data_IF_884474192129
#
_entry.id   IF_884474192129
#
_cell.length_a   1.000
_cell.length_b   1.000
_cell.length_c   1.000
_cell.angle_alpha   90.00
_cell.angle_beta   90.00
_cell.angle_gamma   90.00
#
_symmetry.space_group_name_H-M   'P 1'
#
loop_
_entity.id
_entity.type
_entity.pdbx_description
1 polymer ?
#
# COMPACT_ATOMS: atom_id res chain seq x y z
N UNK A 1 -4.06 30.36 3.14
CA UNK A 1 -4.14 30.48 1.93
C UNK A 1 -2.70 29.88 1.28
N UNK A 2 -3.04 28.68 1.22
CA UNK A 2 -1.57 27.97 0.93
C UNK A 2 -1.70 26.26 1.09
N UNK A 3 -2.47 25.83 0.34
CA UNK A 3 -2.05 24.35 0.67
C UNK A 3 -1.53 23.12 -0.50
N UNK A 4 -1.71 24.74 -1.14
CA UNK A 4 -1.45 23.59 -3.03
C UNK A 4 0.37 24.47 -2.93
N UNK A 5 1.11 23.63 -3.36
CA UNK A 5 2.33 24.43 -4.37
C UNK A 5 2.28 25.81 -4.83
N UNK A 6 2.83 26.62 -4.57
CA UNK A 6 2.18 28.18 -5.13
C UNK A 6 3.04 28.08 -6.66
N UNK A 7 1.43 27.88 -7.76
CA UNK A 7 1.48 27.45 -8.64
C UNK A 7 2.01 28.95 -9.49
N UNK A 8 3.04 29.05 -10.23
CA UNK A 8 3.30 30.36 -11.05
C UNK A 8 2.86 30.85 -11.99
N UNK A 9 2.74 29.39 -12.81
CA UNK A 9 3.05 29.26 -14.22
C UNK A 9 1.47 28.14 -14.40
N UNK A 10 0.98 27.83 -15.48
CA UNK A 10 1.11 26.82 -16.60
C UNK A 10 0.51 27.04 -17.52
N UNK A 11 0.42 26.34 -18.68
CA UNK A 11 0.18 25.57 -19.80
C UNK A 11 -0.71 24.40 -20.32
N UNK A 12 -1.50 24.77 -21.09
CA UNK A 12 -2.42 23.86 -21.03
C UNK A 12 -1.81 23.32 -22.57
N UNK A 13 -2.04 22.15 -23.21
CA UNK A 13 -1.95 21.66 -24.75
C UNK A 13 -3.48 21.36 -25.07
N UNK A 14 -3.66 22.35 -25.72
CA UNK A 14 -5.00 21.57 -26.72
C UNK A 14 -5.35 20.53 -27.50
N UNK A 15 -4.03 19.98 -28.32
CA UNK A 15 -4.01 18.44 -28.61
C UNK A 15 -4.14 17.42 -27.92
N UNK A 16 -5.22 17.11 -27.99
CA UNK A 16 -6.23 15.77 -26.58
C UNK A 16 -5.02 14.59 -27.40
N UNK A 17 -4.58 13.22 -26.39
CA UNK A 17 -3.87 12.69 -26.58
C UNK A 17 -3.89 11.97 -27.74
N UNK A 18 -5.60 11.68 -28.23
CA UNK A 18 -5.89 10.76 -29.33
C UNK A 18 -5.05 11.64 -30.79
N UNK A 19 -4.83 12.77 -31.21
CA UNK A 19 -3.90 13.50 -32.26
C UNK A 19 -2.41 12.95 -32.21
N UNK A 20 -1.59 12.78 -30.98
CA UNK A 20 -0.75 12.23 -31.07
C UNK A 20 -0.61 10.72 -31.05
N UNK A 21 -1.62 9.95 -30.39
CA UNK A 21 -1.59 8.54 -30.79
C UNK A 21 -1.47 8.09 -32.02
N UNK A 22 -2.77 9.06 -33.19
CA UNK A 22 -2.83 8.53 -34.25
C UNK A 22 -1.60 8.50 -34.73
N UNK A 23 -0.89 9.46 -35.02
CA UNK A 23 0.06 10.05 -35.33
C UNK A 23 1.37 8.75 -35.15
N UNK A 24 1.08 8.45 -33.93
CA UNK A 24 2.26 7.33 -33.62
C UNK A 24 2.03 5.81 -34.08
N UNK A 25 0.40 5.89 -34.24
CA UNK A 25 0.25 4.45 -34.35
C UNK A 25 -0.24 3.70 -33.68
N UNK A 26 -0.49 4.06 -31.99
CA UNK A 26 -0.94 3.70 -31.37
C UNK A 26 -2.23 3.30 -30.69
N UNK A 27 -2.86 2.19 -30.59
CA UNK A 27 -4.77 2.02 -30.30
C UNK A 27 -5.07 3.47 -30.07
N UNK A 28 -6.35 4.08 -30.09
CA UNK A 28 -6.79 5.22 -29.12
C UNK A 28 -7.07 4.10 -27.81
N UNK A 29 -7.06 5.17 -26.69
CA UNK A 29 -7.55 4.14 -25.19
C UNK A 29 -9.05 3.66 -25.31
N UNK A 30 -9.65 2.86 -24.93
CA UNK A 30 -10.44 2.05 -24.42
C UNK A 30 -12.06 3.09 -23.38
N UNK A 31 -11.07 3.77 -22.53
CA UNK A 31 -11.64 4.79 -22.21
C UNK A 31 -10.61 5.94 -22.04
N UNK A 32 -11.04 7.48 -21.35
CA UNK A 32 -10.25 8.26 -21.15
C UNK A 32 -9.47 8.83 -21.60
N UNK A 33 -9.46 10.36 -21.83
CA UNK A 33 -8.99 11.13 -22.49
C UNK A 33 -8.02 12.39 -21.79
N UNK A 34 -6.52 12.23 -21.60
CA UNK A 34 -5.52 12.59 -20.87
C UNK A 34 -5.30 14.58 -21.55
N UNK A 35 -5.65 15.45 -20.86
CA UNK A 35 -4.69 16.90 -21.65
C UNK A 35 -3.41 16.70 -20.61
N UNK A 36 -2.20 17.24 -21.77
CA UNK A 36 -0.89 17.71 -21.06
C UNK A 36 -0.94 18.70 -20.18
N UNK A 37 -0.36 19.16 -18.90
CA UNK A 37 -0.33 20.19 -18.54
C UNK A 37 1.24 20.56 -18.60
N UNK A 38 1.61 21.60 -18.37
CA UNK A 38 3.10 21.95 -17.75
C UNK A 38 2.65 22.77 -16.79
N UNK A 39 3.11 22.34 -15.81
CA UNK A 39 2.64 23.28 -13.89
C UNK A 39 4.29 23.60 -13.50
N UNK A 40 4.07 25.03 -13.41
CA UNK A 40 5.33 25.85 -12.44
C UNK A 40 5.03 25.85 -11.56
N UNK A 41 5.64 25.47 -10.45
CA UNK A 41 5.54 25.67 -8.90
C UNK A 41 6.97 26.16 -8.34
N UNK A 42 6.80 26.82 -7.26
CA UNK A 42 7.77 27.22 -6.44
C UNK A 42 8.73 25.65 -6.02
N UNK A 43 9.76 25.86 -5.83
CA UNK A 43 10.60 24.45 -5.75
C UNK A 43 10.54 24.18 -4.05
N UNK A 44 10.11 23.36 -3.69
CA UNK A 44 9.69 22.48 -2.11
C UNK A 44 11.07 21.87 -1.82
N UNK A 45 11.50 22.53 -0.36
CA UNK A 45 12.50 21.83 0.10
C UNK A 45 12.00 19.79 0.17
N UNK A 46 13.26 19.18 0.51
CA UNK A 46 12.82 17.56 0.27
C UNK A 46 12.27 17.67 1.56
N UNK A 47 11.73 16.74 2.29
CA UNK A 47 11.20 16.67 3.56
C UNK A 47 11.91 15.90 4.34
N UNK A 48 12.75 15.42 3.55
CA UNK A 48 14.15 14.47 4.02
C UNK A 48 15.13 15.24 4.62
N UNK A 49 15.27 16.28 4.63
CA UNK A 49 16.12 17.91 5.03
C UNK A 49 15.54 18.34 6.19
N UNK A 50 14.33 17.57 6.61
CA UNK A 50 13.47 17.95 8.07
C UNK A 50 14.13 17.34 9.11
N UNK A 51 13.83 18.14 10.42
CA UNK A 51 14.37 17.22 11.88
C UNK A 51 13.28 16.51 12.08
N UNK A 52 13.10 15.68 12.91
CA UNK A 52 12.29 14.65 13.31
C UNK A 52 11.23 15.33 13.68
N UNK A 53 11.22 16.15 14.17
CA UNK A 53 10.07 17.23 14.70
C UNK A 53 9.44 18.20 13.83
N UNK A 54 9.67 18.05 12.56
CA UNK A 54 9.44 19.16 11.80
C UNK A 54 9.00 18.33 10.84
N UNK A 55 9.79 17.03 10.51
CA UNK A 55 9.34 16.11 9.19
C UNK A 55 8.04 15.32 9.91
N UNK A 56 7.76 15.09 11.28
CA UNK A 56 6.79 14.64 11.75
C UNK A 56 5.36 15.57 11.32
N UNK A 57 5.86 16.29 11.62
CA UNK A 57 4.68 17.61 11.56
C UNK A 57 4.23 18.01 9.94
N UNK A 58 5.41 18.30 9.49
CA UNK A 58 5.00 17.79 7.68
C UNK A 58 4.60 16.35 7.31
N UNK A 59 4.77 15.77 7.77
CA UNK A 59 3.83 14.03 7.47
C UNK A 59 2.53 14.19 7.97
N UNK A 60 2.48 14.33 8.77
CA UNK A 60 0.87 14.81 9.43
C UNK A 60 -0.07 15.67 8.74
N UNK A 61 0.65 16.81 8.81
CA UNK A 61 0.01 17.78 8.07
C UNK A 61 -0.19 17.31 6.32
N UNK A 62 0.50 16.44 5.56
CA UNK A 62 0.12 16.23 4.35
C UNK A 62 -1.27 14.96 4.33
N UNK A 63 -1.23 14.54 5.70
CA UNK A 63 -2.66 13.66 6.28
C UNK A 63 -3.29 14.34 6.00
N UNK A 64 -3.61 15.36 6.72
CA UNK A 64 -4.51 16.24 7.07
C UNK A 64 -5.15 17.31 6.16
N UNK A 65 -4.36 17.55 5.13
CA UNK A 65 -4.56 17.59 3.89
C UNK A 65 -5.06 17.00 2.92
N UNK A 66 -4.91 15.83 2.64
CA UNK A 66 -5.42 14.77 1.65
C UNK A 66 -6.81 14.23 2.68
N UNK A 67 -7.14 14.00 3.52
CA UNK A 67 -8.25 13.88 4.30
C UNK A 67 -9.44 15.41 3.71
N UNK A 68 -8.99 16.20 4.23
CA UNK A 68 -9.77 17.56 3.52
C UNK A 68 -9.98 17.18 1.90
N UNK A 69 -9.06 17.09 1.51
CA UNK A 69 -9.28 17.31 -0.62
C UNK A 69 -9.98 15.18 -0.82
N UNK A 70 -10.16 14.35 0.24
CA UNK A 70 -10.85 13.30 0.14
C UNK A 70 -12.74 13.74 -0.02
N UNK A 71 -13.01 13.74 1.09
CA UNK A 71 -13.93 14.64 1.84
C UNK A 71 -14.65 15.88 0.96
N UNK A 72 -13.75 16.82 0.90
CA UNK A 72 -14.78 18.09 0.16
C UNK A 72 -14.21 18.11 -1.22
N UNK A 73 -13.42 17.69 -2.07
CA UNK A 73 -12.87 17.86 -3.67
C UNK A 73 -12.58 19.43 -3.59
N UNK A 74 -12.19 19.89 -2.29
CA UNK A 74 -11.81 21.49 -3.07
C UNK A 74 -10.90 21.66 -1.69
N UNK A 75 -9.84 22.45 -1.91
CA UNK A 75 -9.39 22.92 -0.89
C UNK A 75 -9.33 24.36 -0.63
N UNK A 76 -9.22 24.54 0.90
CA UNK A 76 -8.83 25.33 1.90
C UNK A 76 -7.81 26.02 2.27
N UNK A 77 -6.82 26.45 2.19
CA UNK A 77 -5.79 26.80 2.49
C UNK A 77 -5.00 27.56 4.00
N UNK A 78 -4.15 26.94 4.20
CA UNK A 78 -2.89 27.48 5.28
C UNK A 78 -1.48 26.60 5.27
N UNK A 79 -0.59 27.40 5.05
CA UNK A 79 0.78 27.04 5.33
C UNK A 79 1.09 25.57 5.89
N UNK A 80 1.15 24.44 5.73
CA UNK A 80 0.90 23.05 5.98
C UNK A 80 1.70 22.06 5.27
N UNK A 81 2.51 20.93 5.18
CA UNK A 81 2.84 19.78 4.57
C UNK A 81 2.36 19.97 2.97
N UNK A 82 2.95 20.25 1.73
CA UNK A 82 2.45 20.41 1.03
C UNK A 82 2.31 18.73 0.50
N UNK A 83 1.39 18.50 -0.50
CA UNK A 83 0.67 17.42 -1.41
C UNK A 83 1.29 18.01 -2.85
N UNK A 84 1.70 17.39 -3.55
CA UNK A 84 2.08 17.89 -4.86
C UNK A 84 1.78 16.63 -5.75
N UNK A 85 1.32 16.61 -7.07
CA UNK A 85 1.12 15.36 -7.88
C UNK A 85 -0.24 15.05 -8.12
N UNK A 86 -1.25 15.68 -8.29
CA UNK A 86 -2.90 15.41 -8.81
C UNK A 86 -3.21 14.90 -9.78
N UNK A 87 -2.21 14.61 -10.98
CA UNK A 87 -2.52 14.30 -12.11
C UNK A 87 -3.08 13.33 -12.36
N UNK A 88 -3.15 12.01 -11.67
CA UNK A 88 -3.55 10.94 -11.61
C UNK A 88 -4.83 10.39 -10.24
N UNK A 89 -5.38 11.86 -9.20
CA UNK A 89 -6.14 11.62 -8.37
C UNK A 89 -7.42 11.84 -8.77
N UNK A 90 -8.31 11.62 -8.37
CA UNK A 90 -9.83 10.90 -8.87
C UNK A 90 -10.96 11.64 -7.95
N UNK A 91 -11.98 12.61 -8.06
CA UNK A 91 -12.88 12.78 -6.58
C UNK A 91 -14.20 11.31 -6.44
N UNK A 92 -14.44 12.19 -5.65
CA UNK A 92 -15.01 11.01 -4.46
C UNK A 92 -16.33 10.48 -5.19
N UNK A 93 -17.02 11.06 -6.34
CA UNK A 93 -18.30 11.84 -7.05
C UNK A 93 -17.93 11.15 -8.00
N UNK A 94 -16.52 11.20 -8.95
CA UNK A 94 -16.54 10.52 -10.35
C UNK A 94 -16.28 9.18 -10.03
N UNK A 95 -16.78 8.48 -11.16
CA UNK A 95 -17.26 7.14 -11.94
C UNK A 95 -15.26 6.77 -11.98
N UNK A 96 -14.39 7.07 -11.01
CA UNK A 96 -12.92 7.17 -11.43
C UNK A 96 -11.89 6.53 -12.45
N UNK A 97 -11.25 6.96 -12.96
CA UNK A 97 -10.43 6.43 -13.93
C UNK A 97 -10.54 4.31 -13.61
N UNK A 98 -11.41 4.16 -14.76
CA UNK A 98 -11.33 2.87 -15.28
C UNK A 98 -10.11 1.62 -15.68
N UNK A 99 -8.98 1.53 -15.38
CA UNK A 99 -8.58 0.59 -15.42
C UNK A 99 -6.90 0.92 -15.44
N UNK A 100 -5.56 0.32 -15.78
CA UNK A 100 -4.68 0.37 -14.87
C UNK A 100 -3.90 2.17 -15.65
N UNK A 101 -4.31 3.14 -15.57
CA UNK A 101 -4.72 4.59 -15.18
C UNK A 101 -4.14 4.80 -13.79
N UNK A 102 -4.61 4.44 -12.78
CA UNK A 102 -4.27 4.97 -11.72
C UNK A 102 -2.60 4.18 -10.98
N UNK A 103 -1.72 4.44 -11.80
CA UNK A 103 -0.27 3.94 -11.50
C UNK A 103 -0.03 4.54 -10.15
N UNK A 104 -0.19 4.07 -9.05
CA UNK A 104 0.43 4.17 -8.31
C UNK A 104 2.01 4.07 -7.96
N UNK A 105 2.73 4.49 -7.08
CA UNK A 105 3.82 3.85 -7.19
C UNK A 105 4.44 3.09 -6.37
N UNK A 106 4.54 1.55 -7.04
CA UNK A 106 4.30 0.27 -6.26
C UNK A 106 5.03 0.02 -4.94
N UNK A 107 5.93 0.64 -4.25
CA UNK A 107 6.74 0.63 -3.23
C UNK A 107 5.43 1.04 -2.12
N UNK A 108 4.61 2.11 -2.30
CA UNK A 108 4.01 2.96 -1.78
C UNK A 108 2.48 2.23 -1.71
N UNK A 109 1.91 1.39 -2.74
CA UNK A 109 0.47 1.06 -3.00
C UNK A 109 0.37 0.32 -1.88
N UNK A 110 -1.36 0.60 -1.62
CA UNK A 110 -1.50 -0.80 -0.50
C UNK A 110 -1.63 -2.26 -1.06
N UNK A 111 -1.61 -2.84 -0.12
CA UNK A 111 -1.60 -4.83 -0.35
C UNK A 111 -2.68 -5.09 -1.46
N UNK A 112 -3.91 -4.31 -1.01
CA UNK A 112 -5.09 -4.96 -1.87
C UNK A 112 -5.35 -4.61 -3.15
N UNK A 113 -4.40 -2.95 -3.05
CA UNK A 113 -4.35 -2.38 -5.04
C UNK A 113 -2.74 -3.42 -5.72
N UNK A 114 -2.36 -3.94 -5.19
CA UNK A 114 -1.06 -5.12 -5.55
C UNK A 114 -1.38 -6.15 -5.94
N UNK A 115 -2.83 -6.33 -5.99
CA UNK A 115 -2.98 -7.68 -6.23
C UNK A 115 -3.63 -7.39 -7.96
N UNK A 116 -3.77 -8.92 -8.32
CA UNK A 116 -3.77 -8.60 -10.05
C UNK A 116 -5.39 -7.79 -9.82
N UNK A 117 -6.47 -8.07 -9.22
CA UNK A 117 -7.67 -7.19 -9.29
C UNK A 117 -7.52 -5.66 -9.18
N UNK A 118 -6.61 -5.40 -8.11
CA UNK A 118 -5.95 -4.22 -7.98
C UNK A 118 -5.85 -3.56 -9.09
N UNK A 119 -4.45 -4.00 -9.81
CA UNK A 119 -3.44 -3.83 -10.40
C UNK A 119 -4.15 -3.55 -12.25
N UNK A 120 -5.84 -4.38 -12.40
CA UNK A 120 -6.58 -3.82 -12.81
C UNK A 120 -7.92 -2.78 -12.89
N UNK A 121 -7.63 -2.25 -12.14
CA UNK A 121 -8.50 -1.32 -11.33
C UNK A 121 -9.76 -1.74 -10.89
N UNK A 122 -10.03 -3.20 -10.66
CA UNK A 122 -11.35 -3.91 -10.37
C UNK A 122 -10.95 -3.75 -9.02
N UNK A 123 -10.51 -2.96 -8.34
CA UNK A 123 -10.32 -3.06 -6.09
C UNK A 123 -10.64 -1.72 -6.35
N UNK A 124 -11.98 -1.30 -5.60
CA UNK A 124 -12.42 0.14 -5.54
C UNK A 124 -11.57 0.98 -4.82
N UNK A 125 -10.87 1.75 -5.04
CA UNK A 125 -10.30 2.67 -4.66
C UNK A 125 -10.50 3.54 -2.94
N UNK A 126 -10.10 3.36 -2.16
CA UNK A 126 -10.71 3.89 -0.68
C UNK A 126 -9.83 4.42 0.15
N UNK A 127 -9.89 5.02 1.19
CA UNK A 127 -9.21 6.63 1.96
C UNK A 127 -8.17 5.42 2.37
N UNK A 128 -8.55 4.23 3.00
CA UNK A 128 -7.87 3.49 4.04
C UNK A 128 -6.29 3.58 3.15
N UNK A 129 -6.20 2.87 1.74
CA UNK A 129 -5.41 3.10 1.01
C UNK A 129 -3.92 4.00 0.52
N UNK A 130 -4.62 5.26 0.81
CA UNK A 130 -3.85 6.49 0.93
C UNK A 130 -3.51 6.00 2.28
N UNK A 131 -3.91 6.43 3.23
CA UNK A 131 -3.32 5.78 4.73
C UNK A 131 -2.60 5.18 4.67
N UNK A 132 -2.47 3.98 4.09
CA UNK A 132 -1.50 2.39 3.78
C UNK A 132 -0.44 3.30 3.41
N UNK A 133 -0.53 3.76 2.08
CA UNK A 133 1.04 4.59 1.49
C UNK A 133 1.87 5.47 1.67
N UNK A 134 0.37 6.61 2.91
CA UNK A 134 1.07 7.40 3.72
C UNK A 134 2.20 6.74 4.77
N UNK A 135 2.17 5.94 5.64
CA UNK A 135 2.56 4.72 6.20
C UNK A 135 4.08 4.28 5.66
N UNK A 136 3.82 3.70 4.23
CA UNK A 136 4.71 2.92 3.75
C UNK A 136 5.93 3.93 3.23
N UNK A 137 5.44 5.35 2.84
CA UNK A 137 6.16 6.88 2.51
C UNK A 137 6.71 7.36 4.14
N UNK A 138 6.46 6.93 4.65
CA UNK A 138 7.29 7.72 6.22
C UNK A 138 8.26 6.18 6.36
N UNK A 139 7.81 5.15 6.70
CA UNK A 139 8.59 4.10 6.77
C UNK A 139 9.90 4.17 5.81
N UNK A 140 9.36 4.71 4.38
CA UNK A 140 10.77 4.49 3.75
C UNK A 140 11.66 5.49 3.77
N UNK A 141 11.01 6.71 4.35
CA UNK A 141 12.36 7.64 4.40
C UNK A 141 12.69 7.53 5.97
N UNK A 142 12.13 6.62 6.50
CA UNK A 142 12.37 6.18 8.01
C UNK A 142 13.93 5.46 8.07
N UNK A 143 13.70 4.15 7.04
CA UNK A 143 14.67 3.31 6.64
C UNK A 143 15.20 3.96 5.63
N UNK A 144 15.69 4.38 4.77
CA UNK A 144 16.41 5.42 3.80
C UNK A 144 17.17 6.08 4.23
N UNK A 145 16.94 7.12 4.72
CA UNK A 145 17.87 8.75 5.26
C UNK A 145 18.05 8.58 6.44
N UNK A 146 19.02 9.33 6.74
CA UNK A 146 19.80 9.73 7.69
C UNK A 146 19.97 11.53 7.88
N UNK A 147 19.49 12.39 8.52
CA UNK A 147 20.11 13.92 8.24
C UNK A 147 19.66 14.18 7.37
N UNK A 148 18.74 14.17 5.98
CA UNK A 148 18.25 14.61 4.52
C UNK A 148 19.19 13.89 3.74
N UNK A 149 20.39 12.23 4.04
CA UNK A 149 21.17 12.50 3.11
C UNK A 149 20.37 10.60 3.19
N UNK A 150 20.78 10.17 1.68
CA UNK A 150 20.47 8.51 1.59
C UNK A 150 21.28 7.95 2.17
N UNK A 151 20.83 6.48 2.86
CA UNK A 151 21.92 5.78 3.76
C UNK A 151 22.49 5.42 2.62
N UNK A 152 24.38 4.86 3.02
CA UNK A 152 25.04 3.72 1.59
C UNK A 152 24.76 2.70 1.35
N UNK A 153 24.14 2.25 3.14
CA UNK A 153 23.85 0.61 3.19
C UNK A 153 22.40 0.28 4.04
N UNK A 154 21.85 -1.09 4.19
CA UNK A 154 20.95 -1.14 5.12
C UNK A 154 19.65 -0.43 4.88
N UNK A 155 19.15 -0.88 3.27
CA UNK A 155 18.01 -0.14 2.91
C UNK A 155 16.93 -1.37 2.43
N UNK A 156 16.29 -1.71 3.70
CA UNK A 156 15.50 -2.79 3.41
C UNK A 156 14.43 -3.02 2.34
N UNK A 157 14.14 -1.48 2.06
CA UNK A 157 13.22 -1.49 0.93
C UNK A 157 13.24 -0.55 -0.63
N UNK A 158 14.43 -0.58 -0.57
CA UNK A 158 15.39 0.06 -1.87
C UNK A 158 14.54 -1.05 -3.09
N UNK A 159 15.40 -2.45 -3.07
CA UNK A 159 14.92 -3.22 -4.07
C UNK A 159 12.99 -3.07 -4.49
N UNK A 160 11.84 -2.74 -3.82
CA UNK A 160 10.65 -2.38 -4.16
C UNK A 160 10.83 -1.46 -5.21
N UNK A 161 11.45 -0.40 -5.24
CA UNK A 161 11.45 0.84 -6.67
C UNK A 161 11.19 0.09 -7.50
N UNK A 162 12.35 -1.15 -8.22
CA UNK A 162 12.52 -1.86 -9.50
C UNK A 162 11.97 -2.88 -9.85
N UNK A 163 11.21 -3.25 -8.51
CA UNK A 163 10.29 -4.73 -8.64
C UNK A 163 8.36 -4.40 -9.14
N UNK A 164 8.50 -5.54 -9.89
CA UNK A 164 7.06 -5.27 -10.20
C UNK A 164 5.59 -5.42 -8.91
N UNK A 165 4.69 -5.51 -8.83
CA UNK A 165 3.58 -5.21 -8.27
C UNK A 165 2.89 -6.37 -7.40
N UNK A 166 3.07 -7.85 -7.51
CA UNK A 166 3.67 -9.34 -7.31
C UNK A 166 4.74 -9.39 -6.43
N UNK A 167 5.52 -9.05 -6.92
CA UNK A 167 6.54 -9.23 -6.16
C UNK A 167 6.57 -8.19 -4.76
N UNK A 168 6.67 -7.24 -5.10
CA UNK A 168 6.43 -6.56 -3.79
C UNK A 168 5.09 -6.73 -2.95
N UNK A 169 3.88 -6.99 -3.18
CA UNK A 169 2.96 -7.45 -2.20
C UNK A 169 2.98 -8.55 -1.76
N UNK A 170 4.30 -9.86 -2.34
CA UNK A 170 4.69 -10.65 -1.61
C UNK A 170 5.82 -10.48 -0.30
N UNK A 171 6.86 -9.45 -0.50
CA UNK A 171 7.80 -8.94 0.16
C UNK A 171 6.71 -7.84 1.43
N UNK A 172 6.07 -7.09 1.02
CA UNK A 172 5.26 -6.31 2.14
C UNK A 172 5.12 -7.42 3.82
N UNK A 173 4.44 -8.33 3.52
CA UNK A 173 4.24 -8.99 4.83
C UNK A 173 5.35 -9.29 5.29
N UNK A 174 6.55 -9.93 4.66
CA UNK A 174 7.24 -10.70 5.29
C UNK A 174 8.33 -9.80 5.84
N UNK A 175 7.86 -8.13 4.93
CA UNK A 175 8.41 -7.26 6.21
C UNK A 175 7.60 -6.72 7.53
N UNK A 176 6.70 -6.94 7.78
CA UNK A 176 5.69 -6.80 8.75
C UNK A 176 5.94 -7.90 9.52
N UNK A 177 6.48 -8.79 9.36
CA UNK A 177 6.61 -10.02 10.24
C UNK A 177 7.64 -9.83 10.77
N UNK A 178 8.88 -9.09 10.30
CA UNK A 178 10.06 -8.84 10.83
C UNK A 178 10.83 -7.26 11.29
N UNK A 179 9.73 -6.42 11.15
CA UNK A 179 10.34 -4.92 11.14
C UNK A 179 10.74 -4.35 12.43
N UNK A 180 10.54 -5.25 13.41
CA UNK A 180 11.21 -4.97 14.66
C UNK A 180 12.27 -5.22 14.49
N UNK A 181 12.90 -5.99 13.62
CA UNK A 181 14.42 -6.20 14.10
C UNK A 181 15.26 -4.93 13.55
N UNK A 182 14.78 -4.12 12.64
CA UNK A 182 15.21 -2.73 12.25
C UNK A 182 15.53 -1.82 13.40
N UNK A 183 16.43 -1.02 13.45
CA UNK A 183 16.63 -0.18 13.49
C UNK A 183 17.46 1.08 13.27
N UNK A 184 16.38 2.38 12.96
CA UNK A 184 17.29 2.93 11.75
C UNK A 184 18.52 4.25 12.71
N UNK A 185 19.06 4.40 11.54
CA UNK A 185 20.47 5.52 12.65
C UNK A 185 19.93 6.95 12.32
N UNK A 186 19.68 7.43 13.77
CA UNK A 186 19.02 9.11 13.62
C UNK A 186 17.90 8.85 13.99
N UNK A 187 17.02 7.88 13.91
CA UNK A 187 15.80 8.25 14.20
C UNK A 187 14.83 8.69 16.06
N UNK A 188 14.91 9.71 16.35
CA UNK A 188 14.52 9.58 17.90
C UNK A 188 13.50 8.15 18.30
N UNK A 189 13.50 7.28 19.45
CA UNK A 189 13.07 6.53 20.23
C UNK A 189 11.23 6.56 19.64
N UNK A 190 10.58 8.02 20.10
CA UNK A 190 9.16 8.34 20.19
C UNK A 190 8.86 8.09 18.63
N UNK A 191 9.58 8.66 17.89
CA UNK A 191 9.11 8.26 16.07
C UNK A 191 9.11 6.74 15.81
N UNK A 192 10.77 6.49 16.26
CA UNK A 192 10.46 4.50 15.67
C UNK A 192 9.39 3.78 16.29
N UNK A 193 8.72 4.55 17.59
CA UNK A 193 7.73 3.81 18.52
C UNK A 193 6.62 3.99 17.65
N UNK A 194 6.13 5.02 17.05
CA UNK A 194 5.14 5.69 16.46
C UNK A 194 4.87 4.55 14.84
N UNK A 195 6.19 4.56 14.49
CA UNK A 195 6.32 4.03 12.99
C UNK A 195 6.00 2.08 13.45
N UNK A 196 6.69 2.07 14.38
CA UNK A 196 6.17 0.25 15.05
C UNK A 196 4.85 0.31 15.04
N UNK A 197 3.98 0.89 15.47
CA UNK A 197 2.77 1.09 15.81
C UNK A 197 1.75 1.17 14.44
N UNK A 198 2.25 1.86 13.49
CA UNK A 198 1.57 2.18 12.07
C UNK A 198 1.70 0.57 11.23
N UNK A 199 2.64 0.48 11.73
CA UNK A 199 3.33 -1.03 10.81
C UNK A 199 2.46 -2.18 11.74
N UNK A 200 2.08 -2.07 13.06
CA UNK A 200 1.70 -3.13 13.43
C UNK A 200 -0.25 -3.40 13.48
N UNK A 201 -0.47 -1.76 13.00
CA UNK A 201 -1.83 -1.99 12.50
C UNK A 201 -1.87 -2.43 10.85
N UNK A 202 -0.46 -2.23 10.05
CA UNK A 202 -0.83 -2.84 8.74
C UNK A 202 -1.16 -4.35 9.04
N UNK A 203 0.07 -4.74 9.63
CA UNK A 203 0.14 -6.39 10.12
C UNK A 203 -1.04 -6.76 10.31
N UNK A 204 -1.72 -5.73 11.48
CA UNK A 204 -3.16 -6.90 12.20
C UNK A 204 -4.55 -6.41 11.00
N UNK A 205 -4.21 -5.77 10.31
CA UNK A 205 -5.23 -5.80 9.18
C UNK A 205 -5.04 -6.47 8.14
N UNK A 206 -3.90 -6.82 7.79
CA UNK A 206 -3.35 -8.15 6.53
C UNK A 206 -4.47 -9.57 7.06
N UNK A 207 -3.50 -9.93 8.00
CA UNK A 207 -3.77 -10.78 9.24
C UNK A 207 -5.59 -11.13 9.09
N UNK A 208 -6.22 -9.59 9.59
CA UNK A 208 -7.87 -9.79 9.72
C UNK A 208 -8.40 -9.76 8.31
N UNK A 209 -8.02 -9.39 7.07
CA UNK A 209 -8.62 -9.30 5.87
C UNK A 209 -8.24 -11.09 5.08
N UNK A 210 -6.90 -11.65 5.53
CA UNK A 210 -7.24 -13.24 5.19
C UNK A 210 -7.93 -14.31 5.57
N UNK A 211 -8.24 -13.72 7.48
CA UNK A 211 -9.03 -14.49 8.24
C UNK A 211 -10.89 -14.31 7.55
N UNK A 212 -11.06 -13.44 7.23
CA UNK A 212 -12.04 -12.97 6.50
C UNK A 212 -11.98 -13.57 5.20
N UNK A 213 -11.18 -13.89 3.90
CA UNK A 213 -11.22 -14.35 3.10
C UNK A 213 -11.56 -16.10 3.23
N UNK A 214 -10.61 -16.13 4.30
CA UNK A 214 -10.68 -17.22 4.60
C UNK A 214 -11.86 -18.08 4.58
N UNK A 215 -12.73 -17.05 5.63
CA UNK A 215 -13.68 -17.59 6.32
C UNK A 215 -15.49 -17.49 4.75
N UNK A 216 -15.25 -16.49 4.13
CA UNK A 216 -16.25 -16.07 3.18
C UNK A 216 -15.89 -17.31 1.85
N UNK A 217 -15.06 -18.14 1.62
CA UNK A 217 -14.52 -18.94 1.28
C UNK A 217 -14.88 -20.71 1.72
N UNK A 218 -14.85 -20.50 3.35
CA UNK A 218 -16.01 -21.85 3.42
C UNK A 218 -17.44 -21.57 4.14
N UNK A 219 -18.01 -20.42 3.71
CA UNK A 219 -19.54 -20.02 3.39
C UNK A 219 -20.07 -20.09 1.87
N UNK A 220 -18.97 -20.25 1.50
CA UNK A 220 -19.20 -20.55 -0.43
C UNK A 220 -19.30 -22.03 -1.17
N UNK A 221 -18.38 -22.68 -0.17
CA UNK A 221 -18.30 -24.17 -0.18
C UNK A 221 -19.87 -24.98 0.59
N UNK A 222 -20.58 -25.30 -0.15
CA UNK A 222 -22.15 -25.60 0.52
C UNK A 222 -21.68 -27.38 1.29
N UNK A 223 -22.33 -27.16 1.82
CA UNK A 223 -22.21 -28.46 3.16
C UNK A 223 -22.14 -29.78 2.11
N UNK A 224 -20.97 -30.26 1.46
CA UNK A 224 -20.60 -31.69 1.30
C UNK A 224 -21.03 -32.41 2.34
N UNK A 225 -21.69 -33.09 2.78
CA UNK A 225 -21.59 -34.14 3.36
C UNK A 225 -21.30 -35.87 3.25
N UNK A 226 -19.66 -35.40 3.28
CA UNK A 226 -19.40 -37.09 2.97
C UNK A 226 -19.42 -37.55 3.93
N UNK A 227 -20.05 -39.01 4.25
CA UNK A 227 -19.52 -40.32 4.57
C UNK A 227 -18.27 -40.99 4.53
N UNK A 228 -17.67 -39.75 5.61
CA UNK A 228 -16.80 -40.92 6.46
C UNK A 228 -16.19 -39.83 7.68
N UNK A 229 -15.58 -40.43 8.53
CA UNK A 229 -15.46 -39.98 9.95
C UNK A 229 -14.66 -38.38 9.91
N UNK A 230 -15.18 -37.60 9.00
CA UNK A 230 -14.72 -35.97 8.91
C UNK A 230 -14.59 -35.07 9.90
N UNK A 231 -14.80 -35.24 11.36
CA UNK A 231 -14.88 -35.24 12.49
C UNK A 231 -13.66 -35.11 13.04
N UNK A 232 -13.49 -36.61 12.77
CA UNK A 232 -11.83 -37.19 13.63
C UNK A 232 -10.90 -36.37 12.62
N UNK A 233 -10.83 -36.74 11.07
CA UNK A 233 -9.94 -36.08 10.39
C UNK A 233 -9.98 -34.25 10.07
N UNK A 234 -11.19 -33.51 10.85
CA UNK A 234 -11.01 -32.09 10.98
C UNK A 234 -10.42 -31.68 12.07
N UNK A 235 -10.65 -32.35 13.36
CA UNK A 235 -10.21 -32.34 14.39
C UNK A 235 -8.72 -32.36 14.77
N UNK A 236 -7.61 -33.44 13.63
CA UNK A 236 -6.10 -33.58 13.73
C UNK A 236 -5.93 -32.42 12.86
N UNK A 237 -6.78 -31.69 11.59
CA UNK A 237 -5.89 -30.86 11.00
C UNK A 237 -6.12 -29.50 11.59
N UNK A 238 -7.03 -29.32 12.88
CA UNK A 238 -8.05 -27.94 13.15
C UNK A 238 -6.66 -27.02 14.27
N UNK A 239 -6.26 -28.27 14.90
CA UNK A 239 -5.78 -28.14 16.24
C UNK A 239 -4.68 -28.37 15.80
N UNK A 240 -3.56 -27.55 16.74
CA UNK A 240 -2.02 -27.72 16.91
C UNK A 240 -2.10 -28.76 17.64
N UNK A 241 -2.80 -29.52 18.67
CA UNK A 241 -1.91 -30.17 19.88
C UNK A 241 -2.19 -31.56 19.10
N UNK A 242 -2.74 -32.24 18.00
CA UNK A 242 -2.57 -33.58 17.33
C UNK A 242 -1.26 -33.37 16.38
N UNK A 243 -0.82 -32.36 15.86
CA UNK A 243 0.20 -32.35 15.24
C UNK A 243 1.57 -32.09 16.15
N UNK A 244 1.39 -31.82 17.40
CA UNK A 244 2.89 -31.92 18.26
C UNK A 244 2.81 -34.03 18.68
N UNK A 245 1.47 -34.09 19.17
CA UNK A 245 1.37 -35.64 19.13
C UNK A 245 2.23 -36.42 18.25
N UNK A 246 1.72 -36.36 16.93
CA UNK A 246 2.17 -37.02 15.67
C UNK A 246 3.63 -36.75 15.51
N UNK A 247 4.09 -35.46 15.33
CA UNK A 247 5.54 -34.96 15.69
C UNK A 247 6.58 -35.68 16.37
N UNK A 248 5.69 -35.84 17.89
CA UNK A 248 6.41 -36.40 19.29
C UNK A 248 6.98 -38.13 18.24
N UNK A 249 6.01 -38.90 17.15
CA UNK A 249 6.25 -40.13 17.28
C UNK A 249 6.78 -40.56 15.98
N UNK A 250 8.17 -40.16 16.22
CA UNK A 250 9.19 -40.52 15.40
C UNK A 250 9.74 -42.42 15.70
N UNK A 251 9.03 -42.93 15.77
CA UNK A 251 9.51 -44.93 15.49
C UNK A 251 8.88 -45.42 16.62
N UNK A 252 7.65 -45.78 16.61
CA UNK A 252 7.16 -47.54 16.49
C UNK A 252 5.96 -47.84 15.84
N UNK A 253 6.29 -48.73 15.23
CA UNK A 253 5.17 -49.59 14.46
C UNK A 253 4.10 -49.78 15.11
N UNK A 254 2.76 -50.06 14.31
CA UNK A 254 1.64 -51.16 14.48
C UNK A 254 0.84 -50.08 15.66
N UNK A 255 -0.48 -49.46 15.51
CA UNK A 255 -1.63 -50.16 14.83
C UNK A 255 -3.31 -49.30 14.87
N UNK A 256 -2.85 -49.62 13.29
CA UNK A 256 -4.44 -48.95 12.84
C UNK A 256 -4.79 -50.26 12.03
N UNK A 257 -5.59 -51.18 12.52
CA UNK A 257 -6.54 -51.96 12.13
C UNK A 257 -7.98 -51.13 11.60
N UNK A 258 -8.49 -50.90 10.33
CA UNK A 258 -9.85 -50.60 9.53
C UNK A 258 -10.46 -52.13 10.36
N UNK A 259 -11.82 -51.83 10.81
CA UNK A 259 -12.96 -52.95 10.56
C UNK A 259 -14.22 -51.84 9.50
#
# INVERSE_FOLDING_TARGET
MHDVPDLLWYHKFEEPTPEIRQQLGVPEPKKGSRMLYILVFRKLLPITELTDAEFFKAWKECIECHFVLWQEGNEKGTAIGVLNDYDLSSLKSALGPQGNERIGTVPFMALELLTKQGQRGEVKHLYRHDLESFIWALTWVCLGYNDGRLLTSDRPLDNWATEDAQTVREKKPAFLSDFLQFKPPGIDSLMWSLIARCLQVLKDEDHRREKLQFEQSLTLREEVTVKLDDKVLLDIFTSIAPWVQLSLHIGVTEVLRVV
#
